data_IF_360955798309
#
_entry.id   IF_360955798309
#
_cell.length_a   1.000
_cell.length_b   1.000
_cell.length_c   1.000
_cell.angle_alpha   90.00
_cell.angle_beta   90.00
_cell.angle_gamma   90.00
#
_symmetry.space_group_name_H-M   'P 1'
#
loop_
_entity.id
_entity.type
_entity.pdbx_description
1 polymer ?
#
# COMPACT_ATOMS: atom_id res chain seq x y z
N UNK A 1 -30.07 4.39 -22.28
CA UNK A 1 -28.48 4.17 -22.76
C UNK A 1 -27.76 4.07 -21.66
N UNK A 2 -27.56 2.21 -22.01
CA UNK A 2 -27.34 1.09 -21.28
C UNK A 2 -26.05 1.82 -19.87
N UNK A 3 -26.03 2.17 -19.24
CA UNK A 3 -25.59 2.78 -18.22
C UNK A 3 -24.43 1.67 -17.47
N UNK A 4 -25.09 0.54 -17.51
CA UNK A 4 -23.85 -0.40 -17.02
C UNK A 4 -22.36 -0.84 -18.11
N UNK A 5 -21.89 -0.43 -19.05
CA UNK A 5 -20.99 -0.88 -19.54
C UNK A 5 -19.77 -0.21 -19.58
N UNK A 6 -19.58 0.90 -18.65
CA UNK A 6 -18.95 1.27 -18.20
C UNK A 6 -18.15 1.28 -16.53
N UNK A 7 -18.97 0.45 -16.08
CA UNK A 7 -19.09 0.22 -14.93
C UNK A 7 -17.45 -0.16 -14.21
N UNK A 8 -16.98 -0.07 -13.04
CA UNK A 8 -15.73 -0.93 -12.76
C UNK A 8 -16.24 -0.90 -11.20
N UNK A 9 -16.10 -1.95 -10.98
CA UNK A 9 -16.43 -2.44 -9.52
C UNK A 9 -14.78 -2.92 -8.72
N UNK A 10 -15.00 -2.40 -7.24
CA UNK A 10 -13.92 -2.46 -6.61
C UNK A 10 -14.32 -3.35 -5.34
N UNK A 11 -13.59 -5.02 -4.89
CA UNK A 11 -13.90 -5.23 -3.50
C UNK A 11 -12.37 -5.51 -2.86
N UNK A 12 -12.53 -4.60 -2.33
CA UNK A 12 -11.49 -4.47 -1.28
C UNK A 12 -11.71 -3.96 0.46
N UNK A 13 -11.31 -4.12 1.36
CA UNK A 13 -11.69 -3.98 2.95
C UNK A 13 -10.43 -2.97 3.11
N UNK A 14 -10.52 -2.23 4.61
CA UNK A 14 -9.43 -1.15 5.30
C UNK A 14 -10.13 -1.43 6.59
N UNK A 15 -8.97 -1.61 7.39
CA UNK A 15 -9.50 -1.35 8.92
C UNK A 15 -8.60 -1.41 9.94
N UNK A 16 -8.93 -0.90 11.32
CA UNK A 16 -8.63 -0.99 12.33
C UNK A 16 -7.54 -1.88 12.99
N UNK A 17 -7.69 -3.16 12.10
CA UNK A 17 -6.98 -4.23 12.33
C UNK A 17 -5.48 -4.86 11.93
N UNK A 18 -4.47 -5.17 12.55
CA UNK A 18 -3.24 -5.07 12.29
C UNK A 18 -2.95 -6.24 11.38
N UNK A 19 -3.59 -7.19 10.64
CA UNK A 19 -3.62 -7.51 9.25
C UNK A 19 -3.61 -7.26 7.90
N UNK A 20 -4.85 -6.32 8.09
CA UNK A 20 -5.64 -5.91 7.00
C UNK A 20 -4.91 -4.67 6.65
N UNK A 21 -5.15 -3.43 7.64
CA UNK A 21 -4.67 -2.06 7.89
C UNK A 21 -5.84 -0.97 6.85
N UNK A 22 -5.02 -0.18 5.95
CA UNK A 22 -5.58 0.27 4.67
C UNK A 22 -4.89 0.21 3.28
N UNK A 23 -3.62 -0.63 3.23
CA UNK A 23 -3.01 -0.68 1.96
C UNK A 23 -3.75 -1.15 0.62
N UNK A 24 -4.85 -2.01 1.01
CA UNK A 24 -5.41 -2.82 -0.06
C UNK A 24 -6.29 -1.70 -0.73
N UNK A 25 -6.79 -0.60 0.22
CA UNK A 25 -8.13 0.36 -0.40
C UNK A 25 -6.87 1.21 -0.94
N UNK A 26 -6.20 2.02 -0.68
CA UNK A 26 -5.62 2.70 -1.30
C UNK A 26 -4.31 2.29 -2.28
N UNK A 27 -4.52 0.81 -2.87
CA UNK A 27 -4.13 0.43 -3.73
C UNK A 27 -5.17 0.98 -5.11
N UNK A 28 -6.23 0.20 -4.67
CA UNK A 28 -7.81 -0.03 -5.65
C UNK A 28 -7.91 1.83 -5.79
N UNK A 29 -7.81 2.66 -4.95
CA UNK A 29 -8.39 3.92 -4.98
C UNK A 29 -7.27 4.90 -6.00
N UNK A 30 -6.09 4.23 -6.16
CA UNK A 30 -5.02 4.49 -6.65
C UNK A 30 -5.22 3.84 -8.27
N UNK A 31 -6.00 3.04 -8.62
CA UNK A 31 -6.11 1.71 -9.64
C UNK A 31 -7.74 2.82 -10.41
N UNK A 32 -8.52 3.10 -9.71
CA UNK A 32 -9.29 3.95 -9.33
C UNK A 32 -9.45 4.92 -10.08
N UNK A 33 -8.37 5.80 -9.67
CA UNK A 33 -8.38 7.58 -10.12
C UNK A 33 -7.77 7.70 -11.39
N UNK A 34 -6.75 6.43 -11.79
CA UNK A 34 -6.28 6.25 -13.01
C UNK A 34 -7.34 5.86 -14.15
N UNK A 35 -7.76 4.46 -13.92
CA UNK A 35 -9.28 4.37 -14.72
C UNK A 35 -9.96 5.58 -15.60
N UNK A 36 -10.20 5.68 -13.85
CA UNK A 36 -11.01 7.66 -14.46
C UNK A 36 -10.73 8.47 -14.99
N UNK A 37 -9.32 8.90 -15.09
CA UNK A 37 -8.71 9.94 -15.73
C UNK A 37 -8.59 9.26 -17.27
N UNK A 38 -7.90 8.06 -17.23
CA UNK A 38 -7.74 7.15 -18.51
C UNK A 38 -9.18 6.94 -19.13
N UNK A 39 -10.07 6.90 -18.89
CA UNK A 39 -11.02 6.60 -19.55
C UNK A 39 -12.23 7.73 -19.33
N UNK A 40 -11.77 9.02 -18.93
CA UNK A 40 -13.04 9.88 -18.94
C UNK A 40 -14.39 9.52 -17.84
N UNK A 41 -13.98 8.51 -17.04
CA UNK A 41 -15.48 8.36 -16.25
C UNK A 41 -15.84 9.13 -15.51
N UNK A 42 -16.90 9.01 -14.65
CA UNK A 42 -17.36 9.78 -13.55
C UNK A 42 -17.39 9.05 -12.36
N UNK A 43 -17.68 9.41 -11.42
CA UNK A 43 -17.80 9.06 -10.16
C UNK A 43 -18.33 8.06 -10.01
N UNK A 44 -19.98 8.02 -10.70
CA UNK A 44 -20.85 7.20 -11.07
C UNK A 44 -20.64 5.60 -11.01
N UNK A 45 -19.52 5.99 -12.62
CA UNK A 45 -18.88 4.72 -13.14
C UNK A 45 -18.15 3.60 -12.12
N UNK A 46 -17.89 3.76 -10.60
CA UNK A 46 -16.65 3.56 -10.06
C UNK A 46 -17.80 2.99 -8.95
N UNK A 47 -17.87 1.60 -8.02
CA UNK A 47 -17.91 1.53 -7.03
C UNK A 47 -17.36 0.83 -6.58
N UNK A 48 -17.42 1.00 -4.85
CA UNK A 48 -16.46 0.03 -4.26
C UNK A 48 -17.53 -0.70 -3.22
N UNK A 49 -17.25 -1.80 -3.00
CA UNK A 49 -18.01 -3.08 -2.08
C UNK A 49 -17.13 -3.22 -0.79
N UNK A 50 -17.24 -2.99 0.28
CA UNK A 50 -16.60 -2.75 1.52
C UNK A 50 -17.38 -3.38 2.59
N UNK A 51 -16.21 -4.37 3.37
CA UNK A 51 -16.97 -4.04 4.65
C UNK A 51 -17.25 -3.12 5.78
N UNK A 52 -18.14 -3.09 6.40
CA UNK A 52 -18.41 -1.72 7.82
C UNK A 52 -18.74 -2.48 8.76
N UNK A 53 -17.93 -2.34 10.26
CA UNK A 53 -18.15 -2.68 11.24
C UNK A 53 -17.48 -1.94 12.14
N UNK A 54 -17.51 -1.91 13.46
CA UNK A 54 -16.33 -1.18 13.87
C UNK A 54 -15.01 -1.39 14.17
N UNK A 55 -14.59 -2.25 13.18
CA UNK A 55 -13.51 -2.72 12.88
C UNK A 55 -12.97 -2.44 11.44
N UNK A 56 -13.88 -2.13 10.74
CA UNK A 56 -14.07 -2.35 9.54
C UNK A 56 -14.68 -0.55 8.65
N UNK A 57 -14.49 0.71 10.04
CA UNK A 57 -15.17 1.26 9.44
C UNK A 57 -14.22 2.78 8.88
N UNK A 58 -12.58 1.78 8.62
CA UNK A 58 -11.88 2.94 8.41
C UNK A 58 -11.56 3.46 6.70
N UNK A 59 -12.66 2.08 6.05
CA UNK A 59 -12.62 2.15 4.61
C UNK A 59 -13.74 2.91 3.94
N UNK A 60 -15.11 3.59 4.84
CA UNK A 60 -16.18 4.13 4.71
C UNK A 60 -15.73 5.21 4.62
N UNK A 61 -14.81 6.15 5.47
CA UNK A 61 -14.21 7.34 5.76
C UNK A 61 -13.22 7.77 4.39
N UNK A 62 -12.63 6.71 4.24
CA UNK A 62 -11.78 6.87 3.16
C UNK A 62 -12.33 7.28 1.70
N UNK A 63 -13.20 6.52 1.26
CA UNK A 63 -13.86 5.98 0.31
C UNK A 63 -14.64 7.65 0.04
N UNK A 64 -15.89 8.37 1.19
CA UNK A 64 -16.59 9.31 1.13
C UNK A 64 -15.36 10.38 0.99
N UNK A 65 -14.18 10.46 1.75
CA UNK A 65 -13.45 12.06 1.67
C UNK A 65 -13.01 11.89 0.09
N UNK A 66 -12.45 10.73 -0.56
CA UNK A 66 -12.67 10.70 -2.38
C UNK A 66 -13.31 10.87 -3.40
N UNK A 67 -14.64 11.25 -2.66
CA UNK A 67 -16.18 11.56 -3.40
C UNK A 67 -16.75 10.02 -4.55
N UNK A 68 -15.92 8.66 -3.65
CA UNK A 68 -16.20 7.36 -4.75
C UNK A 68 -17.70 7.31 -4.04
N UNK A 69 -18.46 6.30 -4.60
CA UNK A 69 -19.95 5.49 -4.78
C UNK A 69 -19.27 4.03 -3.85
N UNK A 70 -20.29 4.12 -2.65
CA UNK A 70 -19.74 2.51 -2.28
C UNK A 70 -21.37 1.76 -1.50
N UNK A 71 -20.70 0.70 -1.86
CA UNK A 71 -21.65 -0.61 -1.02
C UNK A 71 -21.30 -1.12 0.13
N UNK A 72 -21.97 -1.24 1.27
CA UNK A 72 -21.85 -1.82 2.63
C UNK A 72 -22.10 -3.31 2.51
N UNK A 73 -21.12 -4.24 3.23
CA UNK A 73 -21.60 -5.50 3.12
C UNK A 73 -21.17 -5.34 5.17
N UNK A 74 -21.97 -6.07 5.61
CA UNK A 74 -22.25 -6.36 7.12
C UNK A 74 -21.21 -7.05 7.74
N UNK A 75 -20.28 -7.05 7.80
CA UNK A 75 -19.01 -8.03 8.34
C UNK A 75 -19.17 -9.38 9.52
N UNK A 76 -19.97 -9.10 10.16
CA UNK A 76 -21.15 -10.68 10.68
C UNK A 76 -22.28 -10.89 10.55
N UNK A 77 -21.98 -10.57 9.46
CA UNK A 77 -23.57 -11.27 8.56
C UNK A 77 -22.81 -12.16 7.29
N UNK A 78 -22.01 -11.63 6.73
CA UNK A 78 -21.29 -12.13 5.68
C UNK A 78 -19.60 -12.79 5.55
N UNK A 79 -19.73 -13.94 5.50
CA UNK A 79 -18.45 -14.27 5.13
C UNK A 79 -17.87 -14.32 3.94
N UNK A 80 -16.32 -14.31 4.11
CA UNK A 80 -15.78 -13.93 2.94
C UNK A 80 -15.82 -15.13 1.61
N UNK A 81 -15.78 -14.75 0.46
CA UNK A 81 -16.35 -15.48 -0.53
C UNK A 81 -17.44 -16.37 -0.19
N UNK A 82 -18.54 -16.09 -0.06
CA UNK A 82 -19.64 -16.70 0.35
C UNK A 82 -20.75 -16.59 -0.43
N UNK A 83 -21.49 -17.43 -0.90
CA UNK A 83 -23.02 -16.86 -2.18
C UNK A 83 -23.98 -16.00 -1.28
N UNK A 84 -23.63 -15.66 -0.19
CA UNK A 84 -24.39 -14.63 0.43
C UNK A 84 -23.26 -12.88 0.08
N UNK A 85 -22.27 -13.17 -0.36
CA UNK A 85 -21.44 -11.88 -0.85
C UNK A 85 -21.10 -12.28 -1.98
N UNK A 86 -21.26 -13.27 -3.03
CA UNK A 86 -21.55 -13.04 -4.02
C UNK A 86 -22.75 -12.81 -4.97
N UNK A 87 -24.20 -12.65 -3.83
CA UNK A 87 -25.25 -12.31 -4.27
C UNK A 87 -25.19 -10.90 -4.29
N UNK A 88 -24.78 -10.14 -3.42
CA UNK A 88 -24.62 -8.35 -3.01
C UNK A 88 -23.43 -8.42 -4.21
N UNK A 89 -22.77 -8.57 -4.52
CA UNK A 89 -21.95 -8.39 -5.33
C UNK A 89 -22.26 -8.19 -7.30
N UNK A 90 -23.00 -9.38 -7.27
CA UNK A 90 -23.78 -9.53 -8.78
C UNK A 90 -25.06 -8.99 -8.57
N UNK A 91 -25.50 -8.04 -7.89
CA UNK A 91 -26.21 -7.06 -8.41
C UNK A 91 -26.00 -5.85 -8.92
N UNK A 92 -24.72 -5.90 -8.96
CA UNK A 92 -23.89 -4.62 -10.11
C UNK A 92 -23.35 -5.38 -11.08
N UNK A 93 -23.75 -5.12 -12.62
CA UNK A 93 -23.12 -5.97 -13.70
C UNK A 93 -22.39 -4.53 -13.69
N UNK A 94 -21.36 -5.23 -13.90
CA UNK A 94 -19.87 -4.10 -14.45
C UNK A 94 -18.64 -4.87 -15.77
N UNK A 95 -17.96 -4.10 -16.29
CA UNK A 95 -17.38 -4.53 -17.21
C UNK A 95 -16.20 -5.21 -16.71
N UNK A 96 -15.38 -4.61 -15.20
CA UNK A 96 -14.36 -4.64 -14.68
C UNK A 96 -14.56 -4.90 -13.15
N UNK A 97 -14.07 -6.12 -12.69
CA UNK A 97 -14.17 -6.16 -11.04
C UNK A 97 -13.22 -6.29 -10.68
N UNK A 98 -12.32 -5.35 -9.81
CA UNK A 98 -10.94 -5.43 -9.35
C UNK A 98 -11.13 -6.41 -7.81
N UNK A 99 -10.20 -7.03 -7.84
CA UNK A 99 -10.19 -7.70 -6.56
C UNK A 99 -9.11 -7.65 -5.42
N UNK A 100 -8.88 -6.79 -4.55
CA UNK A 100 -7.66 -6.90 -3.49
C UNK A 100 -7.91 -7.22 -1.86
N UNK A 101 -7.37 -8.46 -1.50
CA UNK A 101 -7.72 -8.79 -0.41
C UNK A 101 -7.19 -9.74 0.03
N UNK A 102 -6.74 -10.18 1.41
CA UNK A 102 -5.61 -11.33 1.77
C UNK A 102 -5.67 -12.59 1.87
N UNK A 103 -7.81 -12.87 1.74
CA UNK A 103 -8.35 -14.16 1.52
C UNK A 103 -8.13 -14.67 0.21
N UNK A 104 -7.85 -16.33 0.29
CA UNK A 104 -7.90 -16.89 -1.11
C UNK A 104 -8.88 -17.07 -1.62
N UNK A 105 -9.13 -16.65 -2.84
CA UNK A 105 -9.96 -17.01 -3.48
C UNK A 105 -11.03 -18.19 -3.93
N UNK A 106 -11.50 -19.07 -3.67
CA UNK A 106 -11.80 -20.09 -4.45
C UNK A 106 -12.91 -19.96 -5.74
N UNK A 107 -12.08 -21.64 -6.66
CA UNK A 107 -12.80 -21.59 -8.05
C UNK A 107 -14.31 -21.13 -8.02
N UNK A 108 -15.25 -21.62 -7.44
CA UNK A 108 -16.46 -21.56 -7.75
C UNK A 108 -16.85 -19.44 -7.77
N UNK A 109 -16.42 -19.30 -6.89
CA UNK A 109 -16.95 -17.95 -6.60
C UNK A 109 -15.85 -17.03 -7.55
N UNK A 110 -15.29 -17.08 -8.20
CA UNK A 110 -14.32 -16.50 -9.49
C UNK A 110 -15.10 -16.98 -10.67
N UNK A 111 -15.33 -17.74 -10.91
CA UNK A 111 -16.28 -18.87 -12.46
C UNK A 111 -17.55 -17.90 -11.80
N UNK A 112 -18.36 -18.05 -10.75
CA UNK A 112 -19.49 -17.46 -10.78
C UNK A 112 -19.67 -16.16 -11.11
N UNK A 113 -18.50 -15.09 -10.45
CA UNK A 113 -18.18 -13.78 -11.57
C UNK A 113 -18.54 -13.59 -12.55
N UNK A 114 -17.32 -14.36 -13.31
CA UNK A 114 -17.54 -14.68 -14.79
C UNK A 114 -18.94 -14.01 -15.69
N UNK A 115 -19.84 -14.65 -14.88
CA UNK A 115 -21.28 -14.63 -15.29
C UNK A 115 -21.78 -13.66 -15.85
N UNK A 116 -21.32 -12.70 -14.49
CA UNK A 116 -21.85 -10.98 -14.40
C UNK A 116 -20.60 -10.08 -14.85
N UNK A 117 -19.41 -10.65 -14.55
CA UNK A 117 -17.80 -9.70 -15.14
C UNK A 117 -17.30 -9.79 -16.28
N UNK A 118 -17.41 -8.93 -17.40
CA UNK A 118 -16.24 -9.81 -18.71
C UNK A 118 -14.83 -9.79 -17.71
N UNK A 119 -14.52 -8.83 -17.15
CA UNK A 119 -13.07 -8.74 -16.52
C UNK A 119 -12.80 -8.68 -15.69
N UNK A 120 -12.01 -10.05 -15.19
CA UNK A 120 -11.62 -9.63 -13.39
C UNK A 120 -10.16 -9.93 -13.13
N UNK A 121 -9.76 -8.81 -12.50
CA UNK A 121 -8.45 -8.48 -11.90
C UNK A 121 -8.43 -9.03 -10.39
N UNK A 122 -7.33 -9.66 -10.01
CA UNK A 122 -6.97 -9.97 -8.78
C UNK A 122 -5.62 -9.44 -8.28
N UNK A 123 -5.81 -8.55 -6.87
CA UNK A 123 -4.31 -8.30 -6.52
C UNK A 123 -4.24 -9.22 -5.24
N UNK A 124 -2.76 -9.65 -5.20
CA UNK A 124 -2.29 -10.87 -4.14
C UNK A 124 -3.24 -11.10 -3.55
N UNK A 125 -3.43 -12.54 -4.31
CA UNK A 125 -4.09 -13.58 -4.30
C UNK A 125 -3.17 -14.84 -4.16
N UNK A 126 -3.63 -15.11 -2.96
CA UNK A 126 -2.07 -16.73 -2.80
C UNK A 126 -2.80 -18.21 -2.90
N UNK A 127 -3.91 -17.91 -3.84
CA UNK A 127 -4.61 -19.38 -4.34
C UNK A 127 -3.77 -19.13 -5.93
N UNK A 128 -4.25 -20.66 -6.05
CA UNK A 128 -4.09 -21.27 -7.41
C UNK A 128 -5.65 -20.91 -8.71
N UNK A 129 -6.59 -20.58 -7.78
CA UNK A 129 -7.73 -19.86 -8.43
C UNK A 129 -7.90 -18.80 -9.16
N UNK A 130 -6.15 -18.04 -8.85
CA UNK A 130 -5.76 -16.83 -9.56
C UNK A 130 -5.66 -17.06 -11.32
N UNK A 131 -5.78 -18.25 -12.06
CA UNK A 131 -5.18 -18.69 -13.13
C UNK A 131 -6.35 -18.15 -14.11
N UNK A 132 -8.19 -17.97 -13.02
CA UNK A 132 -8.90 -18.13 -13.98
C UNK A 132 -9.70 -16.60 -14.00
N UNK A 133 -8.54 -15.40 -13.43
CA UNK A 133 -9.11 -14.20 -13.80
C UNK A 133 -8.02 -14.26 -15.02
N UNK A 134 -8.58 -12.54 -15.52
CA UNK A 134 -8.02 -12.08 -16.50
C UNK A 134 -6.72 -11.42 -16.63
N UNK A 135 -6.49 -11.33 -15.17
CA UNK A 135 -5.02 -10.45 -14.66
C UNK A 135 -4.75 -10.41 -13.18
N UNK A 136 -3.65 -11.47 -12.80
CA UNK A 136 -3.06 -11.63 -11.11
C UNK A 136 -2.07 -10.69 -11.50
N UNK A 137 -2.00 -9.85 -10.62
CA UNK A 137 -0.56 -9.21 -9.96
C UNK A 137 -0.15 -9.17 -8.67
N UNK A 138 0.31 -10.03 -8.08
CA UNK A 138 1.04 -10.90 -6.68
C UNK A 138 2.32 -9.79 -6.60
N UNK A 139 1.97 -8.38 -6.22
CA UNK A 139 3.77 -7.81 -5.41
C UNK A 139 4.03 -8.56 -4.72
N UNK A 140 3.66 -8.78 -3.56
CA UNK A 140 3.98 -9.11 -2.29
C UNK A 140 3.83 -10.23 -1.49
N UNK A 141 3.30 -11.38 -2.54
CA UNK A 141 2.70 -12.78 -1.72
C UNK A 141 3.18 -13.32 -3.58
N UNK A 142 5.23 -13.67 -2.90
CA UNK A 142 5.64 -14.34 -3.77
C UNK A 142 5.73 -16.07 -4.47
N UNK A 143 5.47 -16.63 -3.05
CA UNK A 143 5.33 -18.17 -3.14
C UNK A 143 4.31 -18.65 -3.80
N UNK A 144 3.99 -18.15 -5.15
CA UNK A 144 2.49 -18.60 -5.44
C UNK A 144 3.30 -19.42 -6.88
N UNK A 145 2.41 -20.25 -7.59
CA UNK A 145 2.62 -20.74 -9.04
C UNK A 145 2.47 -19.89 -9.88
N UNK A 146 3.05 -20.04 -10.65
CA UNK A 146 3.32 -18.95 -12.30
C UNK A 146 2.12 -19.40 -13.40
N UNK A 147 1.13 -18.16 -13.52
CA UNK A 147 0.12 -18.58 -14.64
C UNK A 147 0.62 -17.76 -15.40
N UNK A 148 0.16 -17.69 -16.63
CA UNK A 148 0.05 -17.00 -18.02
C UNK A 148 -0.16 -15.78 -17.84
N UNK A 149 -1.41 -15.77 -16.91
CA UNK A 149 -2.21 -13.94 -16.51
C UNK A 149 -1.35 -13.40 -15.27
N UNK A 150 -0.85 -14.46 -14.07
CA UNK A 150 -0.01 -14.34 -12.91
C UNK A 150 1.28 -13.52 -13.43
N UNK A 151 1.28 -12.44 -13.15
CA UNK A 151 2.42 -11.66 -12.36
C UNK A 151 2.75 -11.67 -11.40
N UNK A 152 4.26 -12.21 -10.64
CA UNK A 152 4.41 -12.03 -9.55
C UNK A 152 6.03 -11.35 -9.26
N UNK A 153 5.88 -10.46 -8.20
CA UNK A 153 7.18 -9.80 -7.99
C UNK A 153 7.06 -8.52 -7.37
N UNK A 154 7.94 -7.74 -6.72
CA UNK A 154 7.91 -6.52 -6.08
C UNK A 154 7.83 -5.41 -7.40
N UNK A 155 8.21 -5.64 -8.80
CA UNK A 155 8.15 -4.79 -9.85
C UNK A 155 6.53 -4.20 -10.24
N UNK A 156 5.98 -5.86 -9.71
CA UNK A 156 4.20 -5.33 -10.07
C UNK A 156 3.49 -4.69 -8.97
N UNK A 157 3.47 -3.93 -8.14
CA UNK A 157 3.41 -3.05 -7.28
C UNK A 157 2.83 -1.93 -7.72
N UNK A 158 1.51 -1.33 -7.48
CA UNK A 158 0.86 -0.12 -7.88
C UNK A 158 1.51 0.70 -6.60
N UNK A 159 2.01 1.67 -7.09
CA UNK A 159 2.20 3.08 -6.15
C UNK A 159 1.56 4.55 -6.81
N UNK A 160 1.20 5.06 -5.68
CA UNK A 160 0.06 6.42 -6.13
C UNK A 160 0.35 7.07 -7.07
N UNK A 161 -0.33 7.86 -8.32
CA UNK A 161 0.22 8.38 -8.94
C UNK A 161 0.72 9.90 -8.79
N UNK A 162 -0.12 10.31 -7.56
CA UNK A 162 0.72 11.56 -7.05
C UNK A 162 2.41 11.70 -6.80
N UNK A 163 2.89 10.59 -6.47
CA UNK A 163 4.43 10.40 -6.36
C UNK A 163 4.87 10.32 -7.38
N UNK A 164 3.98 9.89 -8.68
CA UNK A 164 4.69 10.51 -10.43
C UNK A 164 5.29 11.74 -10.42
N UNK A 165 4.06 12.65 -10.14
CA UNK A 165 3.94 14.00 -11.13
C UNK A 165 4.94 14.38 -10.06
N UNK A 166 5.37 14.37 -9.03
CA UNK A 166 6.15 14.87 -7.78
C UNK A 166 7.56 14.90 -8.06
N UNK A 167 7.93 13.72 -8.80
CA UNK A 167 8.96 13.15 -9.37
C UNK A 167 10.00 14.25 -9.04
N UNK A 168 9.52 15.51 -9.90
CA UNK A 168 10.54 17.23 -10.03
C UNK A 168 10.43 17.53 -8.89
N UNK A 169 10.14 17.40 -7.60
CA UNK A 169 10.74 18.48 -6.74
C UNK A 169 11.91 18.48 -6.43
N UNK A 170 13.03 19.15 -6.60
CA UNK A 170 14.09 19.04 -6.83
C UNK A 170 14.66 19.64 -5.64
N UNK A 171 13.71 19.46 -4.41
CA UNK A 171 14.19 20.16 -2.66
C UNK A 171 14.93 19.31 -2.51
N UNK A 172 16.01 20.25 -1.32
CA UNK A 172 17.26 19.19 -0.62
C UNK A 172 16.27 18.11 0.73
N UNK A 173 16.07 17.23 0.47
CA UNK A 173 15.60 16.29 1.44
C UNK A 173 16.47 16.22 2.55
N UNK A 174 15.37 16.25 3.97
CA UNK A 174 15.85 16.33 4.81
C UNK A 174 15.27 15.48 6.00
N UNK A 175 15.94 14.86 6.94
CA UNK A 175 14.99 14.58 8.24
C UNK A 175 14.71 12.95 7.75
N UNK A 176 13.53 12.53 9.29
CA UNK A 176 13.36 11.26 9.17
C UNK A 176 11.46 11.24 9.00
N UNK A 177 10.84 10.34 7.91
CA UNK A 177 9.22 10.06 8.28
C UNK A 177 9.30 8.76 8.99
N UNK A 178 8.40 9.15 10.13
CA UNK A 178 8.11 7.34 10.50
C UNK A 178 6.70 7.35 10.08
N UNK A 179 6.43 6.07 9.79
CA UNK A 179 5.27 5.59 9.37
C UNK A 179 4.89 4.09 9.83
N UNK A 180 4.31 4.01 10.29
CA UNK A 180 4.10 2.03 10.35
C UNK A 180 2.61 1.86 9.97
N UNK A 181 2.27 2.23 9.22
CA UNK A 181 0.86 1.81 8.66
C UNK A 181 -0.42 2.65 9.06
N UNK A 182 -1.30 2.09 8.94
CA UNK A 182 -2.69 2.70 9.58
C UNK A 182 -2.62 1.98 11.29
N UNK A 183 -2.20 1.64 11.34
CA UNK A 183 -2.21 0.97 13.27
C UNK A 183 -0.64 0.10 13.48
N UNK A 184 -0.09 0.81 14.16
CA UNK A 184 1.58 1.09 14.97
C UNK A 184 1.11 -0.32 16.16
N UNK A 185 0.78 -0.81 16.07
CA UNK A 185 0.63 -2.19 17.51
C UNK A 185 1.82 -1.75 18.29
N UNK A 186 3.04 -2.14 17.95
CA UNK A 186 4.21 -1.76 19.02
C UNK A 186 4.91 -0.64 19.18
N UNK A 187 3.98 0.55 19.09
CA UNK A 187 4.03 1.63 19.43
C UNK A 187 5.57 2.27 19.00
N UNK A 188 5.89 2.23 17.67
CA UNK A 188 7.37 2.29 17.28
C UNK A 188 7.55 3.15 17.13
N UNK A 189 6.13 4.05 16.67
CA UNK A 189 5.98 6.03 16.56
C UNK A 189 6.80 6.30 17.49
N UNK A 190 6.34 6.16 18.71
CA UNK A 190 7.00 6.82 20.00
C UNK A 190 8.46 5.93 20.46
N UNK A 191 8.76 4.80 20.56
CA UNK A 191 10.28 4.09 20.56
C UNK A 191 10.95 4.85 19.72
N UNK A 192 10.68 4.55 18.28
CA UNK A 192 11.67 5.38 17.42
C UNK A 192 11.89 6.83 17.63
N UNK A 193 11.43 7.18 17.35
CA UNK A 193 10.95 8.87 18.04
C UNK A 193 11.82 9.39 19.08
N UNK A 194 11.62 8.77 20.24
CA UNK A 194 12.72 8.43 21.30
C UNK A 194 14.10 8.92 21.42
N UNK A 195 14.08 7.83 20.42
CA UNK A 195 15.46 7.33 20.24
C UNK A 195 16.20 8.70 19.38
N UNK A 196 15.23 9.04 18.55
CA UNK A 196 16.29 10.04 17.78
C UNK A 196 16.48 11.42 18.05
N UNK A 197 15.25 11.68 19.17
CA UNK A 197 15.03 12.89 19.48
C UNK A 197 16.67 12.76 20.24
N UNK A 198 16.71 11.61 21.19
CA UNK A 198 17.98 11.42 21.89
C UNK A 198 19.19 11.42 21.47
N UNK A 199 19.41 11.39 20.15
CA UNK A 199 20.52 11.58 19.53
C UNK A 199 21.19 13.00 19.56
N UNK A 200 20.16 13.90 19.84
CA UNK A 200 20.38 15.37 19.58
C UNK A 200 20.83 15.75 18.48
N UNK A 201 20.59 15.59 17.37
CA UNK A 201 21.44 15.76 15.64
C UNK A 201 20.28 16.61 15.74
N UNK A 202 21.19 17.81 14.67
CA UNK A 202 20.35 18.60 14.10
C UNK A 202 19.50 18.09 12.75
N UNK A 203 18.75 17.65 13.12
CA UNK A 203 17.18 16.62 12.09
C UNK A 203 15.98 17.04 12.06
N UNK A 204 15.04 16.58 11.81
CA UNK A 204 13.67 16.63 11.54
C UNK A 204 12.83 15.65 11.06
N UNK A 205 12.11 15.22 12.13
CA UNK A 205 11.64 13.97 12.41
C UNK A 205 10.00 14.51 12.13
N UNK A 206 9.56 13.93 11.20
CA UNK A 206 8.33 14.21 10.44
C UNK A 206 7.51 12.77 11.21
N UNK A 207 5.93 13.20 11.74
CA UNK A 207 5.58 11.91 12.30
C UNK A 207 3.67 12.27 11.80
N UNK A 208 3.45 11.61 11.27
CA UNK A 208 2.02 11.32 11.00
C UNK A 208 1.07 10.40 12.26
N UNK A 209 0.49 11.09 13.00
CA UNK A 209 -0.22 10.81 13.96
C UNK A 209 -1.68 11.49 14.17
N UNK A 210 -2.26 11.07 14.79
CA UNK A 210 -4.18 11.80 15.01
C UNK A 210 -4.20 11.77 16.17
N UNK A 211 -3.22 11.08 17.23
CA UNK A 211 -2.97 10.99 18.60
C UNK A 211 -2.02 12.12 19.03
N UNK A 212 -2.14 12.94 20.12
CA UNK A 212 -0.81 13.96 20.79
C UNK A 212 0.16 12.54 21.59
N UNK A 213 1.09 12.54 20.28
CA UNK A 213 2.27 11.52 20.99
C UNK A 213 3.14 12.47 22.02
N UNK A 214 3.24 12.53 23.21
CA UNK A 214 4.03 13.46 23.79
C UNK A 214 5.37 12.98 23.71
N UNK A 215 6.45 13.89 23.40
CA UNK A 215 7.81 13.97 23.52
C UNK A 215 8.47 14.79 24.31
N UNK A 216 9.68 14.41 24.82
CA UNK A 216 10.66 15.27 25.59
C UNK A 216 11.28 16.40 24.17
N UNK A 217 11.27 17.95 24.72
CA UNK A 217 11.86 18.16 23.38
C UNK A 217 13.07 18.55 23.70
N UNK A 218 14.10 18.67 22.52
CA UNK A 218 15.47 18.67 22.16
C UNK A 218 15.96 19.84 21.24
N UNK A 219 16.90 20.19 22.01
CA UNK A 219 17.62 21.49 21.37
C UNK A 219 17.51 21.59 20.01
N UNK A 220 18.48 20.29 19.35
CA UNK A 220 19.16 19.97 18.13
C UNK A 220 18.03 19.47 17.13
N UNK A 221 16.95 18.85 17.59
CA UNK A 221 16.12 17.99 17.24
C UNK A 221 14.65 17.93 17.19
N UNK A 222 13.80 18.66 16.21
CA UNK A 222 12.46 18.63 16.09
C UNK A 222 11.69 17.76 15.46
N UNK A 223 10.73 17.59 16.35
CA UNK A 223 9.31 16.73 15.64
C UNK A 223 8.21 17.90 14.87
N UNK A 224 7.87 17.46 13.84
CA UNK A 224 6.80 18.15 12.96
C UNK A 224 6.01 17.03 13.05
N UNK A 225 4.48 17.66 13.36
CA UNK A 225 3.44 16.23 13.20
C UNK A 225 2.86 16.78 11.76
N UNK A 226 1.95 15.88 11.05
CA UNK A 226 1.59 16.27 10.13
C UNK A 226 0.59 15.70 9.63
N UNK A 227 -0.81 16.13 8.79
CA UNK A 227 -2.32 15.83 8.50
C UNK A 227 -1.79 14.66 7.48
N UNK A 228 -2.75 13.74 7.57
CA UNK A 228 -2.77 12.63 6.71
C UNK A 228 -2.81 12.75 5.27
N UNK A 229 -3.68 13.91 4.74
CA UNK A 229 -3.58 14.80 3.52
C UNK A 229 -1.94 15.34 2.89
N UNK A 230 -1.43 15.54 3.98
CA UNK A 230 0.00 15.94 3.62
C UNK A 230 1.39 14.78 3.44
N UNK A 231 0.92 13.72 3.66
CA UNK A 231 1.25 12.12 3.78
C UNK A 231 2.50 12.37 2.65
N UNK A 232 2.05 12.03 1.55
CA UNK A 232 3.35 12.24 0.04
C UNK A 232 3.70 13.32 0.12
N UNK A 233 3.73 14.55 0.13
CA UNK A 233 4.19 15.88 0.21
C UNK A 233 5.36 15.41 1.17
N UNK A 234 5.47 15.17 2.54
CA UNK A 234 6.18 15.15 3.58
C UNK A 234 7.25 14.16 3.42
N UNK A 235 6.56 12.60 2.64
CA UNK A 235 7.17 11.79 2.04
C UNK A 235 8.46 12.22 1.69
N UNK A 236 8.02 13.06 0.53
CA UNK A 236 9.12 13.40 -0.64
C UNK A 236 10.06 14.25 -0.27
N UNK A 237 9.65 14.93 1.02
CA UNK A 237 10.94 16.17 1.89
C UNK A 237 11.99 15.25 2.34
N UNK A 238 11.41 14.00 2.72
CA UNK A 238 12.15 13.32 3.70
C UNK A 238 13.72 12.43 3.28
N UNK A 239 14.54 12.70 3.53
CA UNK A 239 15.96 11.88 3.22
C UNK A 239 16.03 10.26 3.70
N UNK A 240 15.18 10.30 4.87
CA UNK A 240 15.14 8.96 5.51
C UNK A 240 13.78 8.21 5.55
N UNK A 241 13.54 6.89 5.56
CA UNK A 241 12.14 6.92 5.74
C UNK A 241 12.24 5.37 6.75
N UNK A 242 11.29 5.32 7.95
CA UNK A 242 11.31 4.32 8.74
C UNK A 242 9.82 4.09 9.15
N UNK A 243 9.94 2.53 8.97
CA UNK A 243 8.61 2.08 8.11
C UNK A 243 8.14 0.43 8.88
N UNK A 244 7.21 0.28 8.85
CA UNK A 244 6.75 -1.38 8.92
C UNK A 244 6.88 -1.76 7.37
N UNK A 245 6.88 -2.90 7.49
CA UNK A 245 6.84 -3.47 5.96
C UNK A 245 5.46 -3.88 5.26
N UNK A 246 4.81 -3.10 5.09
CA UNK A 246 3.87 -2.65 4.30
C UNK A 246 3.81 -2.13 3.19
N UNK A 247 2.69 -2.39 2.50
CA UNK A 247 2.90 -1.36 1.41
C UNK A 247 3.04 -0.11 1.29
N UNK A 248 3.69 1.05 1.92
CA UNK A 248 4.24 2.35 2.11
C UNK A 248 5.38 1.75 1.77
N UNK A 249 6.35 0.98 2.62
CA UNK A 249 7.47 0.77 1.87
C UNK A 249 7.84 0.24 0.67
N UNK A 250 6.94 0.13 -0.19
CA UNK A 250 7.28 0.57 -2.07
C UNK A 250 6.99 1.40 -2.22
N UNK A 251 6.57 2.38 -1.61
CA UNK A 251 6.69 4.12 -2.14
C UNK A 251 7.96 4.53 -1.62
N UNK A 252 8.57 3.97 -0.52
CA UNK A 252 10.01 4.19 -0.11
C UNK A 252 10.93 3.98 -0.86
N UNK A 253 11.00 2.72 -1.45
CA UNK A 253 11.63 1.97 -2.74
C UNK A 253 11.40 2.50 -4.09
N UNK A 254 10.45 2.99 -4.40
CA UNK A 254 9.85 3.43 -5.64
C UNK A 254 10.59 4.83 -6.02
N UNK A 255 10.36 5.79 -4.66
CA UNK A 255 11.22 6.85 -4.58
C UNK A 255 12.65 6.79 -4.27
N UNK A 256 13.10 5.83 -4.37
CA UNK A 256 14.67 5.43 -3.83
C UNK A 256 15.14 6.35 -2.54
N UNK A 257 14.22 6.08 -1.71
CA UNK A 257 14.59 6.72 -0.36
C UNK A 257 15.69 5.82 0.61
N UNK A 258 16.34 6.55 1.59
CA UNK A 258 17.18 5.57 2.68
C UNK A 258 15.82 5.02 3.34
N UNK A 259 15.55 3.50 2.97
CA UNK A 259 14.61 3.24 4.24
C UNK A 259 14.94 1.78 4.43
N UNK A 260 14.39 2.45 6.19
CA UNK A 260 14.78 1.71 7.48
C UNK A 260 13.56 0.70 7.63
N UNK A 261 12.92 -0.33 7.59
CA UNK A 261 12.26 -1.12 7.51
C UNK A 261 12.26 -2.19 9.48
N UNK A 262 10.98 -1.71 10.13
CA UNK A 262 11.01 -3.02 11.20
C UNK A 262 9.87 -3.95 11.02
N UNK A 263 9.51 -4.98 10.87
CA UNK A 263 8.66 -5.75 10.69
C UNK A 263 7.48 -5.48 12.27
N UNK A 264 6.10 -5.48 12.24
CA UNK A 264 4.88 -6.04 12.78
C UNK A 264 4.62 -7.25 12.96
N UNK A 265 4.55 -7.58 11.87
CA UNK A 265 3.97 -9.18 11.60
C UNK A 265 4.55 -9.96 10.45
N UNK A 266 4.27 -11.15 10.84
CA UNK A 266 5.35 -12.14 10.05
C UNK A 266 5.23 -12.23 9.02
N UNK A 267 3.99 -11.89 7.94
CA UNK A 267 4.35 -11.60 6.42
C UNK A 267 5.11 -10.53 5.75
N UNK A 268 5.27 -8.94 6.76
CA UNK A 268 6.23 -7.97 6.85
C UNK A 268 7.40 -8.62 6.96
N UNK A 269 7.89 -9.79 7.78
CA UNK A 269 9.49 -9.99 8.02
C UNK A 269 9.69 -10.90 6.82
N UNK A 270 8.79 -11.46 6.37
CA UNK A 270 9.24 -12.39 5.28
C UNK A 270 10.02 -11.09 4.08
N UNK A 271 9.08 -10.19 3.43
CA UNK A 271 9.36 -9.14 2.42
C UNK A 271 10.18 -8.25 3.09
N UNK A 272 10.48 -8.28 4.26
CA UNK A 272 11.39 -7.45 4.90
C UNK A 272 13.00 -8.38 4.64
N UNK A 273 13.10 -9.01 5.22
CA UNK A 273 14.21 -10.39 5.30
C UNK A 273 14.44 -10.09 3.44
N UNK A 274 13.55 -10.52 2.57
CA UNK A 274 13.77 -10.75 1.41
C UNK A 274 14.55 -8.79 0.47
N UNK A 275 13.90 -7.87 0.80
CA UNK A 275 14.38 -7.16 0.31
C UNK A 275 16.01 -6.57 0.61
N UNK A 276 16.07 -6.94 2.19
CA UNK A 276 16.95 -6.79 3.02
C UNK A 276 18.29 -7.80 2.19
N UNK A 277 18.01 -8.79 2.09
CA UNK A 277 19.25 -9.99 1.53
C UNK A 277 19.66 -9.01 -0.15
N UNK A 278 18.64 -8.47 -1.01
CA UNK A 278 19.13 -7.45 -1.72
C UNK A 278 19.80 -6.68 -2.00
N UNK A 279 19.96 -5.93 -0.69
CA UNK A 279 20.56 -4.79 -0.20
C UNK A 279 19.58 -3.58 -0.49
N UNK A 280 18.37 -3.59 -0.92
CA UNK A 280 17.24 -2.71 -1.04
C UNK A 280 16.34 -1.63 0.17
N UNK A 281 16.92 -2.42 1.51
CA UNK A 281 16.24 -1.95 2.35
C UNK A 281 17.70 -2.31 3.66
N UNK A 282 17.46 -1.26 5.04
CA UNK A 282 18.52 -1.61 6.04
C UNK A 282 16.98 -2.15 6.89
N UNK A 283 17.13 -3.59 7.03
CA UNK A 283 16.58 -4.32 8.13
C UNK A 283 16.90 -3.54 9.68
N UNK A 284 15.97 -3.22 10.57
CA UNK A 284 16.11 -2.56 12.15
C UNK A 284 15.53 -4.25 12.79
N UNK A 285 16.25 -4.55 13.91
CA UNK A 285 16.07 -5.26 15.22
C UNK A 285 15.73 -4.72 16.17
N UNK A 286 14.29 -4.79 16.40
CA UNK A 286 13.60 -4.09 17.33
C UNK A 286 14.39 -4.02 19.10
N UNK A 287 15.12 -4.91 19.05
CA UNK A 287 15.04 -5.42 20.50
C UNK A 287 16.13 -4.73 21.05
N UNK A 288 17.09 -4.03 20.72
CA UNK A 288 18.13 -3.60 21.44
C UNK A 288 18.29 -2.10 20.87
N UNK A 289 18.11 -1.31 22.22
CA UNK A 289 17.86 0.27 21.61
C UNK A 289 19.53 0.37 21.29
N UNK A 290 20.41 0.06 21.78
CA UNK A 290 22.29 0.54 21.64
C UNK A 290 22.38 0.03 19.91
N UNK A 291 22.15 -0.67 19.68
CA UNK A 291 22.35 -1.18 17.95
C UNK A 291 21.71 -0.20 17.09
N UNK A 292 20.53 0.12 18.04
CA UNK A 292 19.53 1.13 17.05
C UNK A 292 19.94 2.43 17.01
N UNK A 293 20.43 2.90 18.13
CA UNK A 293 21.28 4.26 18.07
C UNK A 293 22.42 4.05 17.16
N UNK A 294 23.38 3.11 17.40
CA UNK A 294 24.29 2.70 16.30
C UNK A 294 24.19 3.28 14.97
N UNK A 295 23.04 2.60 14.97
CA UNK A 295 22.46 2.48 13.36
C UNK A 295 22.40 3.67 12.61
N UNK A 296 21.63 4.52 13.55
CA UNK A 296 21.01 6.11 13.35
C UNK A 296 22.79 7.08 12.86
N UNK A 297 23.20 6.83 14.08
CA UNK A 297 24.74 6.86 14.22
C UNK A 297 25.56 7.23 12.88
N UNK A 298 25.49 6.11 12.36
CA UNK A 298 26.33 5.25 11.45
C UNK A 298 25.46 6.41 9.76
N UNK A 299 24.43 6.23 9.80
CA UNK A 299 23.45 6.76 8.41
C UNK A 299 23.63 8.46 8.41
N UNK A 300 23.81 9.12 9.86
CA UNK A 300 23.68 10.28 9.75
C UNK A 300 25.12 11.02 9.70
N UNK A 301 26.50 9.91 9.92
CA UNK A 301 27.61 10.01 9.88
C UNK A 301 27.63 9.86 8.20
N UNK A 302 27.23 9.24 7.35
CA UNK A 302 27.24 8.69 6.19
C UNK A 302 28.20 7.19 5.92
N UNK A 303 28.27 7.05 7.02
CA UNK A 303 28.90 5.38 6.76
C UNK A 303 28.12 4.26 6.08
N UNK A 304 27.21 4.47 5.97
CA UNK A 304 26.31 3.69 4.96
C UNK A 304 26.39 3.79 3.68
N UNK A 305 26.51 3.13 2.55
CA UNK A 305 26.72 3.04 1.36
C UNK A 305 25.01 3.65 0.66
N UNK A 306 24.63 5.21 0.67
CA UNK A 306 23.07 5.05 0.39
C UNK A 306 22.92 4.78 -1.39
N UNK A 307 23.51 5.08 -1.89
CA UNK A 307 23.96 5.01 -3.12
C UNK A 307 23.87 2.85 -3.80
N UNK A 308 25.07 2.51 -3.02
CA UNK A 308 24.19 1.01 -3.59
C UNK A 308 22.88 0.40 -3.29
N UNK A 309 22.45 1.33 -1.96
CA UNK A 309 21.29 0.49 -1.53
C UNK A 309 20.18 1.34 -2.62
N UNK A 310 20.40 2.42 -2.98
CA UNK A 310 19.11 3.07 -4.49
C UNK A 310 19.09 2.30 -5.77
N UNK A 311 20.45 1.89 -5.86
CA UNK A 311 20.76 0.98 -7.18
C UNK A 311 19.55 -0.08 -7.13
N UNK A 312 20.10 -0.74 -5.81
CA UNK A 312 19.13 -1.86 -5.65
C UNK A 312 17.82 -2.10 -5.81
N UNK A 313 17.55 -0.64 -5.38
CA UNK A 313 15.64 -0.37 -5.55
C UNK A 313 15.32 -0.24 -6.54
N UNK A 314 15.95 0.59 -7.19
CA UNK A 314 15.68 0.41 -9.01
C UNK A 314 15.54 -0.79 -9.62
N UNK A 315 16.60 -1.67 -9.43
CA UNK A 315 16.10 -3.17 -9.88
C UNK A 315 14.81 -3.61 -9.28
N UNK A 316 14.37 -3.35 -8.18
CA UNK A 316 13.57 -3.76 -7.49
C UNK A 316 12.07 -3.22 -8.05
N UNK A 317 11.88 -1.92 -8.41
CA UNK A 317 10.73 -0.83 -8.06
C UNK A 317 11.23 0.38 -8.58
N UNK A 318 10.69 0.59 -9.71
CA UNK A 318 10.86 1.86 -10.01
C UNK A 318 9.08 2.84 -10.84
N UNK A 319 9.37 3.64 -11.22
CA UNK A 319 8.45 4.50 -11.84
C UNK A 319 7.83 3.95 -13.08
N UNK A 320 9.12 3.67 -14.18
CA UNK A 320 8.59 2.20 -15.42
C UNK A 320 7.78 1.02 -15.53
N UNK A 321 8.57 0.30 -13.84
CA UNK A 321 7.49 -0.75 -14.02
C UNK A 321 6.00 -0.59 -13.41
N UNK A 322 5.79 0.59 -12.27
CA UNK A 322 4.59 1.38 -11.82
C UNK A 322 3.54 1.50 -13.17
N UNK A 323 4.16 2.35 -13.99
CA UNK A 323 3.53 2.57 -15.65
C UNK A 323 3.12 1.59 -16.05
N UNK A 324 4.06 0.82 -16.40
CA UNK A 324 3.99 -0.62 -17.41
C UNK A 324 2.49 -1.56 -16.37
N UNK A 325 2.23 -1.51 -15.28
CA UNK A 325 1.33 -2.05 -14.52
C UNK A 325 0.49 -1.51 -14.58
N UNK A 326 0.02 -0.37 -14.69
CA UNK A 326 -1.21 0.13 -15.01
C UNK A 326 -1.70 0.07 -16.03
N UNK A 327 -0.79 0.44 -17.34
CA UNK A 327 -1.17 -0.01 -18.77
C UNK A 327 -1.65 -1.16 -18.98
N UNK A 328 -1.13 -2.50 -17.93
CA UNK A 328 -1.67 -3.71 -18.14
C UNK A 328 -3.04 -4.40 -16.84
N UNK A 329 -3.28 -2.87 -16.48
CA UNK A 329 -4.81 -3.07 -15.67
C UNK A 329 -5.77 -2.01 -17.07
N UNK A 330 -4.94 -1.63 -17.60
CA UNK A 330 -5.70 -0.71 -18.60
C UNK A 330 -6.56 -1.75 -19.72
N UNK A 331 -5.18 -2.43 -20.62
CA UNK A 331 -5.75 -2.73 -21.60
C UNK A 331 -6.78 -4.06 -20.85
N UNK A 332 -7.01 -4.59 -19.89
CA UNK A 332 -8.01 -5.33 -19.68
C UNK A 332 -8.74 -4.39 -19.33
N UNK A 333 -9.38 -3.45 -19.10
CA UNK A 333 -10.62 -2.11 -18.93
C UNK A 333 -10.85 -2.59 -20.67
N UNK A 334 -10.00 -2.35 -21.69
CA UNK A 334 -10.07 -2.12 -22.72
C UNK A 334 -10.56 -3.16 -23.84
N UNK A 335 -10.03 -4.47 -23.56
CA UNK A 335 -10.17 -5.68 -24.02
C UNK A 335 -11.92 -5.49 -24.12
N UNK A 336 -12.78 -5.94 -25.27
CA UNK A 336 -14.30 -6.49 -25.17
C UNK A 336 -14.86 -7.62 -24.94
#
# INVERSE_FOLDING_TARGET
MNSSKNKILFRCDAAYIPEIGSGHLYRCLTIAKLLKKKFKLSNQNILFIIKVSKKFGLAKKIIENEKFNFIKILDHKIKNYSDKELKIINKFSSRLIVIDRLDKISKNFILRLKNNYKKIILLDDASNNRKYADLALNPTILNVERTNNCKIGYKYNIIPSILHERKAIKKKTDGFFLFFGGFDKNNYTKKIGDILLKLNMNSKIFINSDKKLLFKPEKRTKILFFKKKDHYKTLLKSKYIISAGGLGMFDGIALNKALICIPQYNHQKKNINNLEKRGAIIKLESKNKKKIKELFINLLKNKINLEKLKNNQKKILNFNHVKNNLLKISAVYEKN
#
